data_IF_373001252250
#
_entry.id   IF_373001252250
#
_cell.length_a   1.000
_cell.length_b   1.000
_cell.length_c   1.000
_cell.angle_alpha   90.00
_cell.angle_beta   90.00
_cell.angle_gamma   90.00
#
_symmetry.space_group_name_H-M   'P 1'
#
loop_
_entity.id
_entity.type
_entity.pdbx_description
1 polymer ?
#
# COMPACT_ATOMS: atom_id res chain seq x y z
N UNK A 1 -30.26 -4.11 5.30
CA UNK A 1 -28.87 -4.02 6.20
C UNK A 1 -28.18 -3.15 5.21
N UNK A 2 -28.43 -1.47 5.80
CA UNK A 2 -27.63 -0.28 5.32
C UNK A 2 -25.91 -0.71 5.22
N UNK A 3 -25.43 -1.15 4.25
CA UNK A 3 -23.73 -1.27 4.33
C UNK A 3 -24.18 0.54 3.84
N UNK A 4 -23.48 1.48 4.12
CA UNK A 4 -22.94 2.60 3.95
C UNK A 4 -21.77 2.76 3.32
N UNK A 5 -21.30 1.85 1.96
CA UNK A 5 -19.64 1.88 1.96
C UNK A 5 -19.37 2.72 0.51
N UNK A 6 -18.83 3.80 1.65
CA UNK A 6 -17.81 4.83 0.33
C UNK A 6 -16.73 4.24 -0.15
N UNK A 7 -16.53 3.62 -1.01
CA UNK A 7 -15.28 3.95 -1.93
C UNK A 7 -15.79 3.72 -3.74
N UNK A 8 -14.50 4.36 -4.19
CA UNK A 8 -14.41 4.28 -5.83
C UNK A 8 -15.01 2.97 -6.68
N UNK A 9 -16.16 3.17 -7.24
CA UNK A 9 -16.48 2.06 -8.38
C UNK A 9 -15.67 2.46 -9.84
N UNK A 10 -15.22 1.30 -10.29
CA UNK A 10 -14.61 0.99 -11.51
C UNK A 10 -15.13 0.19 -12.57
N UNK A 11 -15.62 0.66 -13.49
CA UNK A 11 -16.58 -0.45 -14.57
C UNK A 11 -15.73 -0.81 -15.14
N UNK A 12 -16.16 -2.45 -15.50
CA UNK A 12 -15.32 -3.55 -15.85
C UNK A 12 -15.94 -4.56 -17.43
N UNK A 13 -16.85 -3.56 -17.82
CA UNK A 13 -18.15 -3.76 -19.31
C UNK A 13 -18.98 -4.61 -18.55
N UNK A 14 -19.67 -5.03 -17.84
CA UNK A 14 -20.63 -5.70 -16.99
C UNK A 14 -21.22 -5.56 -16.00
N UNK A 15 -20.32 -4.98 -15.05
CA UNK A 15 -20.88 -4.75 -13.33
C UNK A 15 -19.52 -3.46 -12.81
N UNK A 16 -20.27 -3.28 -11.89
CA UNK A 16 -19.16 -2.56 -10.93
C UNK A 16 -18.94 -3.64 -9.60
N UNK A 17 -17.94 -3.40 -9.90
CA UNK A 17 -17.60 -4.66 -8.78
C UNK A 17 -16.35 -4.08 -7.97
N UNK A 18 -16.19 -4.50 -6.83
CA UNK A 18 -15.72 -3.82 -5.42
C UNK A 18 -14.59 -4.38 -5.85
N UNK A 19 -13.44 -3.05 -5.44
CA UNK A 19 -12.31 -3.52 -5.76
C UNK A 19 -11.33 -3.43 -4.45
N UNK A 20 -11.14 -4.73 -3.85
CA UNK A 20 -10.41 -5.13 -3.50
C UNK A 20 -8.63 -4.35 -3.33
N UNK A 21 -8.50 -3.08 -2.40
CA UNK A 21 -7.52 -2.68 -2.43
C UNK A 21 -6.56 -3.39 -1.54
N UNK A 22 -5.27 -4.32 -1.42
CA UNK A 22 -4.86 -4.57 -1.09
C UNK A 22 -3.95 -4.15 0.24
N UNK A 23 -4.43 -3.20 0.89
CA UNK A 23 -3.59 -2.17 1.91
C UNK A 23 -2.11 -2.62 2.12
N UNK A 24 -2.44 -3.89 2.68
CA UNK A 24 -1.53 -4.63 3.89
C UNK A 24 -0.26 -5.27 2.61
N UNK A 25 -0.27 -5.53 1.71
CA UNK A 25 0.99 -6.05 0.48
C UNK A 25 1.91 -4.87 0.00
N UNK A 26 3.12 -5.33 0.24
CA UNK A 26 4.15 -4.93 -0.62
C UNK A 26 4.00 -5.15 -1.84
N UNK A 27 4.34 -3.84 -3.00
CA UNK A 27 3.84 -3.42 -4.08
C UNK A 27 4.94 -4.19 -4.92
N UNK A 28 6.35 -4.06 -4.00
CA UNK A 28 7.82 -4.52 -4.94
C UNK A 28 7.77 -6.38 -4.30
N UNK A 29 7.13 -6.95 -3.60
CA UNK A 29 7.26 -8.21 -3.25
C UNK A 29 6.40 -9.00 -2.82
N UNK A 30 5.15 -8.27 -2.98
CA UNK A 30 3.65 -8.82 -2.89
C UNK A 30 3.51 -9.77 -1.21
N UNK A 31 4.56 -9.41 -0.75
CA UNK A 31 4.23 -10.14 0.78
C UNK A 31 3.76 -8.70 1.44
N UNK A 32 3.41 -9.12 2.95
CA UNK A 32 2.98 -8.30 4.15
C UNK A 32 4.05 -7.14 3.97
N UNK A 33 3.63 -5.60 4.27
CA UNK A 33 4.09 -4.78 4.32
C UNK A 33 4.25 -4.30 6.24
N UNK A 34 3.84 -4.54 6.76
CA UNK A 34 3.53 -4.69 8.33
C UNK A 34 3.54 -3.42 8.07
N UNK A 35 2.36 -3.02 7.97
CA UNK A 35 1.84 -1.23 8.03
C UNK A 35 1.33 -0.89 9.60
N UNK A 36 2.06 -0.52 10.47
CA UNK A 36 1.22 -0.18 11.86
C UNK A 36 -0.09 0.54 11.88
N UNK A 37 -0.37 1.51 10.89
CA UNK A 37 -1.58 2.27 10.88
C UNK A 37 -2.73 1.17 10.30
N UNK A 38 -2.36 0.39 9.54
CA UNK A 38 -3.48 -0.89 8.91
C UNK A 38 -3.83 -1.50 9.80
N UNK A 39 -2.67 -1.97 10.88
CA UNK A 39 -3.02 -2.89 11.71
C UNK A 39 -3.23 -2.24 13.86
N UNK A 40 -3.43 -0.82 12.98
CA UNK A 40 -4.70 0.19 14.00
C UNK A 40 -3.56 0.51 15.20
N UNK A 41 -2.11 0.36 15.45
CA UNK A 41 -1.25 1.08 15.62
C UNK A 41 -1.06 2.82 15.20
N UNK A 42 -1.10 3.52 15.77
CA UNK A 42 -0.79 4.93 16.15
C UNK A 42 0.46 5.64 15.28
N UNK A 43 1.48 4.27 15.27
CA UNK A 43 2.84 4.65 14.12
C UNK A 43 3.03 3.65 13.24
N UNK A 44 3.86 3.63 12.28
CA UNK A 44 4.66 2.70 11.40
C UNK A 44 6.07 2.89 11.21
N UNK A 45 6.74 1.92 11.06
CA UNK A 45 7.76 2.30 10.99
C UNK A 45 8.47 2.76 9.79
N UNK A 46 7.70 3.02 8.50
CA UNK A 46 7.83 3.86 7.69
C UNK A 46 7.93 5.34 8.01
N UNK A 47 7.59 5.72 9.14
CA UNK A 47 7.62 6.98 9.13
C UNK A 47 8.75 7.79 10.44
N UNK A 48 9.33 6.26 10.39
CA UNK A 48 10.60 6.69 11.16
C UNK A 48 12.13 6.51 10.26
N UNK A 49 11.56 6.36 9.17
CA UNK A 49 12.92 5.80 8.29
C UNK A 49 13.03 6.24 6.85
N UNK A 50 14.04 7.10 6.28
CA UNK A 50 14.52 7.63 5.23
C UNK A 50 14.18 6.54 3.65
N UNK A 51 13.47 7.09 3.02
CA UNK A 51 13.21 6.73 1.43
C UNK A 51 13.64 7.27 0.78
N UNK A 52 14.37 6.72 -0.26
CA UNK A 52 15.35 7.42 -1.79
C UNK A 52 14.11 7.75 -2.36
N UNK A 53 14.69 9.01 -3.23
CA UNK A 53 13.69 9.15 -4.10
C UNK A 53 13.28 8.40 -5.27
N UNK A 54 14.09 7.14 -5.53
CA UNK A 54 13.83 5.86 -6.64
C UNK A 54 13.03 5.17 -6.08
N UNK A 55 13.10 4.77 -4.73
CA UNK A 55 12.05 3.86 -4.75
C UNK A 55 10.38 4.68 -4.12
N UNK A 56 10.15 6.05 -4.09
CA UNK A 56 8.95 6.77 -4.09
C UNK A 56 9.05 6.89 -5.32
N UNK A 57 9.47 6.66 -6.59
CA UNK A 57 9.02 6.85 -7.92
C UNK A 57 8.64 5.66 -8.29
N UNK A 58 9.46 4.43 -8.40
CA UNK A 58 8.83 3.08 -8.50
C UNK A 58 7.23 2.47 -7.77
N UNK A 59 7.07 3.22 -6.67
CA UNK A 59 5.55 2.61 -6.54
C UNK A 59 4.63 3.93 -7.25
N UNK A 60 3.73 3.53 -7.89
CA UNK A 60 2.63 3.81 -8.54
C UNK A 60 2.06 5.22 -7.61
N UNK A 61 1.66 6.19 -8.51
CA UNK A 61 1.04 7.78 -7.58
C UNK A 61 -0.05 7.02 -6.95
N UNK A 62 -1.12 6.48 -7.69
CA UNK A 62 -2.37 5.99 -6.80
C UNK A 62 -2.51 4.52 -7.28
N UNK A 63 -3.21 4.36 -6.07
CA UNK A 63 -3.32 4.56 -4.10
C UNK A 63 -1.72 4.29 -3.68
N UNK A 64 -1.38 4.98 -3.07
CA UNK A 64 0.05 4.84 -2.28
C UNK A 64 0.25 3.84 -1.53
N UNK A 65 0.89 2.52 -2.14
CA UNK A 65 0.95 1.42 -0.85
C UNK A 65 2.44 1.50 -0.58
N UNK A 66 2.01 1.36 0.93
CA UNK A 66 3.35 0.66 1.75
C UNK A 66 4.03 -0.05 1.05
N UNK A 67 5.19 0.07 1.06
CA UNK A 67 6.61 -0.88 0.84
C UNK A 67 6.79 -2.05 2.22
N UNK A 68 7.76 -2.56 2.00
CA UNK A 68 7.72 -3.58 3.31
C UNK A 68 9.33 -3.18 3.67
N UNK A 69 9.86 -3.19 5.11
CA UNK A 69 11.32 -2.86 5.20
C UNK A 69 12.39 -3.52 4.29
N UNK A 70 12.40 -4.94 4.05
CA UNK A 70 13.24 -5.57 3.67
C UNK A 70 12.89 -5.49 2.21
N UNK A 71 12.53 -4.82 1.78
CA UNK A 71 12.57 -4.04 0.26
C UNK A 71 13.20 -2.67 0.49
N UNK A 72 12.87 -1.92 1.39
CA UNK A 72 13.86 -0.64 1.31
C UNK A 72 14.86 -1.26 1.73
N UNK A 73 15.31 -1.73 2.34
CA UNK A 73 16.84 -2.24 3.25
C UNK A 73 17.71 -3.06 1.67
N UNK A 74 16.81 -4.04 0.80
CA UNK A 74 17.52 -4.27 -0.36
C UNK A 74 17.50 -3.01 -1.34
N UNK A 75 17.17 -2.26 -1.28
CA UNK A 75 17.33 -1.13 -2.34
C UNK A 75 18.42 -0.40 -1.65
N UNK A 76 18.42 0.14 -0.61
CA UNK A 76 19.52 0.91 0.43
C UNK A 76 21.18 -0.24 0.18
N UNK A 77 20.93 -1.18 0.35
CA UNK A 77 21.96 -1.62 -0.10
C UNK A 77 22.55 -1.53 -1.46
N UNK A 78 21.97 -1.60 -2.73
CA UNK A 78 22.59 -1.10 -4.15
C UNK A 78 23.22 0.21 -3.96
#
# INVERSE_FOLDING_TARGET
>A
MSHSFSCTVQWNGKECVEVQYEEQRCPICGKENHCGVVEGQKTCWCMTEKFPEGIIKAISEEPKKCICQNCLHTYKEI
#
